data_IF_180534006587
#
_entry.id   IF_180534006587
#
_cell.length_a   1.000
_cell.length_b   1.000
_cell.length_c   1.000
_cell.angle_alpha   90.00
_cell.angle_beta   90.00
_cell.angle_gamma   90.00
#
_symmetry.space_group_name_H-M   'P 1'
#
loop_
_entity.id
_entity.type
_entity.pdbx_description
1 polymer ?
#
# COMPACT_ATOMS: atom_id res chain seq x y z
N UNK A 1 35.67 -1.36 14.84
CA UNK A 1 35.12 -1.15 13.36
C UNK A 1 35.36 0.30 12.63
N UNK A 2 35.44 0.14 11.15
CA UNK A 2 35.44 1.13 10.49
C UNK A 2 34.22 2.28 10.77
N UNK A 3 34.23 3.52 10.51
CA UNK A 3 33.10 4.41 10.40
C UNK A 3 32.08 4.55 9.56
N UNK A 4 32.86 3.80 8.24
CA UNK A 4 31.45 3.86 6.84
C UNK A 4 30.27 3.01 7.10
N UNK A 5 31.31 2.18 7.73
CA UNK A 5 29.63 0.84 8.21
C UNK A 5 28.80 1.66 9.12
N UNK A 6 28.29 3.24 9.84
CA UNK A 6 27.28 3.49 10.19
C UNK A 6 26.52 4.60 9.60
N UNK A 7 27.26 4.99 8.35
CA UNK A 7 26.45 6.18 8.00
C UNK A 7 25.25 5.83 7.03
N UNK A 8 24.12 6.84 7.48
CA UNK A 8 23.05 6.23 7.24
C UNK A 8 22.63 7.36 6.05
N UNK A 9 21.80 6.95 5.15
CA UNK A 9 21.44 8.39 4.13
C UNK A 9 20.43 8.93 4.94
N UNK A 10 20.57 10.67 5.03
CA UNK A 10 19.80 11.61 6.02
C UNK A 10 17.92 11.21 5.61
N UNK A 11 17.85 10.99 4.47
CA UNK A 11 16.19 10.59 4.55
C UNK A 11 15.87 9.50 5.15
N UNK A 12 16.00 8.35 5.09
CA UNK A 12 16.30 7.11 5.79
C UNK A 12 16.63 7.93 7.73
N UNK A 13 17.41 8.63 8.22
CA UNK A 13 17.51 8.56 9.29
C UNK A 13 16.54 9.62 9.41
N UNK A 14 16.29 10.99 8.55
CA UNK A 14 14.92 11.34 9.08
C UNK A 14 13.44 10.69 9.53
N UNK A 15 13.48 9.94 8.28
CA UNK A 15 12.12 8.87 8.47
C UNK A 15 12.36 8.23 9.65
N UNK A 16 13.29 7.52 10.37
CA UNK A 16 13.05 6.36 11.72
C UNK A 16 13.16 7.10 12.72
N UNK A 17 13.17 8.90 12.70
CA UNK A 17 12.98 9.79 13.83
C UNK A 17 11.29 9.82 14.06
N UNK A 18 10.54 9.34 13.34
CA UNK A 18 8.82 9.32 13.17
C UNK A 18 8.85 10.67 12.46
N UNK A 19 9.75 11.59 12.18
CA UNK A 19 9.44 13.35 11.34
C UNK A 19 8.32 13.36 10.20
N UNK A 20 8.83 12.19 9.10
CA UNK A 20 7.91 12.26 7.79
C UNK A 20 8.45 10.65 7.42
N UNK A 21 8.00 10.48 5.88
CA UNK A 21 8.38 10.11 5.25
C UNK A 21 9.48 10.06 4.25
N UNK A 22 10.45 9.23 4.12
CA UNK A 22 11.22 8.94 2.95
C UNK A 22 11.21 9.56 1.72
N UNK A 23 10.28 10.17 1.38
CA UNK A 23 9.79 10.60 0.27
C UNK A 23 9.59 12.21 0.67
N UNK A 24 9.04 12.79 1.46
CA UNK A 24 8.67 13.81 2.37
C UNK A 24 10.22 14.43 2.50
N UNK A 25 11.30 13.87 3.16
CA UNK A 25 12.58 13.73 3.64
C UNK A 25 12.83 14.85 2.33
N UNK A 26 13.33 13.90 1.20
CA UNK A 26 13.68 14.18 0.30
C UNK A 26 13.33 15.89 -0.52
N UNK A 27 12.09 15.80 0.00
CA UNK A 27 11.22 16.89 -0.57
C UNK A 27 11.84 17.88 0.32
N UNK A 28 11.86 17.84 1.36
CA UNK A 28 11.94 18.85 2.65
C UNK A 28 14.17 19.19 2.32
N UNK A 29 14.88 17.90 2.40
CA UNK A 29 15.98 18.28 1.87
C UNK A 29 15.93 19.16 0.54
N UNK A 30 15.45 19.21 -0.69
CA UNK A 30 15.49 19.46 -1.76
C UNK A 30 15.18 20.81 -1.58
N UNK A 31 14.03 21.45 -0.73
CA UNK A 31 13.72 22.47 -0.82
C UNK A 31 14.46 23.73 0.73
N UNK A 32 15.85 22.77 0.71
CA UNK A 32 17.11 23.54 1.39
C UNK A 32 16.55 23.94 3.22
N UNK A 33 15.26 23.25 3.71
CA UNK A 33 15.32 23.22 5.09
C UNK A 33 15.76 22.02 5.78
N UNK A 34 16.60 21.32 5.54
CA UNK A 34 17.44 20.85 6.04
C UNK A 34 18.71 20.92 6.18
N UNK A 35 19.16 21.15 7.68
CA UNK A 35 20.51 20.99 7.79
C UNK A 35 21.53 19.49 8.08
N UNK A 36 22.61 19.99 7.84
CA UNK A 36 23.87 18.80 8.53
C UNK A 36 24.80 19.36 9.25
N UNK A 37 25.21 19.68 10.55
CA UNK A 37 25.81 20.43 11.11
C UNK A 37 26.02 22.11 11.12
N UNK A 38 24.74 22.71 10.57
CA UNK A 38 24.91 24.00 10.13
C UNK A 38 24.70 24.29 8.99
N UNK A 39 24.71 23.12 8.12
CA UNK A 39 25.05 23.19 6.43
C UNK A 39 23.88 22.60 5.59
N UNK A 40 23.38 23.12 4.65
CA UNK A 40 22.09 22.85 3.66
C UNK A 40 23.06 21.31 3.03
N UNK A 41 22.63 20.45 3.00
CA UNK A 41 23.44 19.16 2.35
C UNK A 41 22.70 18.66 1.60
N UNK A 42 23.85 17.97 0.56
CA UNK A 42 22.96 17.52 -1.31
C UNK A 42 22.72 16.63 -0.88
N UNK A 43 21.57 16.40 -2.05
CA UNK A 43 20.41 15.38 -2.17
C UNK A 43 21.18 13.70 -2.14
N UNK A 44 21.08 12.85 -0.93
CA UNK A 44 21.96 11.57 -1.01
C UNK A 44 23.26 11.87 0.13
N UNK A 45 23.56 12.70 0.36
CA UNK A 45 24.30 12.93 1.72
C UNK A 45 23.82 11.75 3.08
N UNK A 46 24.85 11.76 3.32
CA UNK A 46 24.71 10.45 4.53
C UNK A 46 24.99 11.20 5.53
N UNK A 47 24.25 10.56 6.98
CA UNK A 47 24.23 11.12 8.53
C UNK A 47 25.41 10.31 8.97
N UNK A 48 26.39 10.76 9.71
CA UNK A 48 27.19 9.79 10.92
C UNK A 48 26.79 10.21 12.14
N UNK A 49 27.61 8.77 12.72
CA UNK A 49 26.46 8.94 14.64
C UNK A 49 27.40 10.42 14.88
N UNK A 50 26.84 11.28 15.76
CA UNK A 50 27.33 12.29 16.11
C UNK A 50 27.10 13.74 15.31
N UNK A 51 26.72 13.84 14.05
CA UNK A 51 26.33 14.87 13.09
C UNK A 51 24.99 15.32 13.98
N UNK A 52 24.87 16.78 13.74
CA UNK A 52 23.54 17.02 14.71
C UNK A 52 22.79 17.34 13.09
N UNK A 53 21.39 17.05 12.87
CA UNK A 53 20.74 16.92 11.41
C UNK A 53 19.10 17.80 12.51
N UNK A 54 19.17 18.88 11.63
CA UNK A 54 17.96 19.78 11.91
C UNK A 54 16.96 20.33 10.65
N UNK A 55 15.50 20.25 10.73
CA UNK A 55 14.66 20.88 10.44
C UNK A 55 14.18 22.13 10.69
N UNK A 56 13.93 22.85 9.96
CA UNK A 56 13.71 24.44 9.92
C UNK A 56 14.54 25.30 11.41
N UNK A 57 15.35 25.08 11.54
CA UNK A 57 16.14 24.89 12.71
C UNK A 57 16.13 24.16 14.17
N UNK A 58 15.24 22.79 14.04
CA UNK A 58 14.89 22.22 15.16
C UNK A 58 15.64 20.77 15.06
N UNK A 59 16.19 20.75 16.06
CA UNK A 59 17.08 19.30 15.59
C UNK A 59 16.07 18.13 15.92
N UNK A 60 16.18 16.97 15.15
CA UNK A 60 15.73 15.82 15.07
C UNK A 60 15.45 15.22 16.12
N UNK A 61 14.77 14.46 16.24
CA UNK A 61 14.94 13.67 17.46
C UNK A 61 15.06 12.61 17.36
N UNK A 62 15.67 11.63 18.64
CA UNK A 62 16.26 9.97 18.21
C UNK A 62 14.97 9.15 17.80
N UNK A 63 15.91 8.09 17.27
CA UNK A 63 14.81 7.13 16.65
C UNK A 63 13.99 6.88 17.62
N UNK A 64 12.90 6.42 17.26
CA UNK A 64 11.53 6.18 18.11
C UNK A 64 11.81 4.41 18.56
N UNK A 65 11.30 4.18 20.15
CA UNK A 65 10.74 2.53 19.85
C UNK A 65 10.07 1.84 19.37
N UNK A 66 10.72 0.99 18.60
CA UNK A 66 10.39 -0.21 16.97
C UNK A 66 8.22 -0.50 17.64
N UNK A 67 7.44 -0.06 17.22
CA UNK A 67 6.02 -0.59 17.24
C UNK A 67 6.10 -1.52 16.59
N UNK A 68 4.77 -2.51 16.81
CA UNK A 68 4.34 -3.68 16.34
C UNK A 68 2.72 -4.01 16.41
N UNK A 69 2.06 -3.69 15.23
CA UNK A 69 0.67 -3.75 15.45
C UNK A 69 -0.12 -5.25 14.45
N UNK A 70 -0.75 -5.58 15.22
CA UNK A 70 -1.60 -6.64 14.57
C UNK A 70 -3.32 -6.13 13.85
N UNK A 71 -3.43 -5.37 12.91
CA UNK A 71 -4.89 -4.86 12.69
C UNK A 71 -5.56 -5.95 12.04
N UNK A 72 -6.94 -6.32 12.45
CA UNK A 72 -8.03 -6.97 11.09
C UNK A 72 -8.28 -5.61 10.65
N UNK A 73 -8.03 -5.79 9.66
CA UNK A 73 -8.40 -4.71 8.65
C UNK A 73 -9.85 -5.20 7.81
N UNK A 74 -11.03 -3.65 7.91
CA UNK A 74 -11.74 -3.99 7.46
C UNK A 74 -11.98 -4.04 5.91
N UNK A 75 -13.45 -4.59 5.12
CA UNK A 75 -13.60 -3.94 3.88
C UNK A 75 -13.65 -2.60 3.32
N UNK A 76 -13.26 -2.43 2.61
CA UNK A 76 -13.24 -0.23 2.47
C UNK A 76 -12.06 0.54 3.16
N UNK A 77 -11.44 -0.17 3.74
CA UNK A 77 -10.11 0.62 3.87
C UNK A 77 -9.11 0.66 2.92
N UNK A 78 -8.31 1.65 2.90
CA UNK A 78 -7.62 1.73 1.86
C UNK A 78 -5.73 1.63 2.59
N UNK A 79 -4.91 0.78 2.02
CA UNK A 79 -3.57 0.54 2.18
C UNK A 79 -2.46 1.65 2.26
N UNK A 80 -2.80 2.88 2.14
CA UNK A 80 -2.02 3.71 2.06
C UNK A 80 -1.61 4.48 3.28
N UNK A 81 -0.33 5.51 3.23
CA UNK A 81 0.04 6.49 4.43
C UNK A 81 -0.37 7.72 3.74
N UNK A 82 -0.97 7.94 2.82
CA UNK A 82 -1.09 9.22 2.22
C UNK A 82 -2.77 10.03 2.88
N UNK A 83 -2.88 11.27 3.50
CA UNK A 83 -3.62 11.53 4.46
C UNK A 83 -5.10 12.20 3.60
N UNK A 84 -4.71 12.49 2.37
CA UNK A 84 -5.64 12.95 1.40
C UNK A 84 -6.39 11.90 0.74
N UNK A 85 -5.95 10.57 0.91
CA UNK A 85 -7.20 9.38 0.74
C UNK A 85 -7.74 9.47 1.79
N UNK A 86 -9.33 9.71 1.86
CA UNK A 86 -10.57 9.16 2.78
C UNK A 86 -10.39 7.83 3.02
N UNK A 87 -10.53 7.21 4.33
CA UNK A 87 -10.29 5.52 4.75
C UNK A 87 -9.13 5.13 4.81
N UNK A 88 -8.03 6.03 4.29
CA UNK A 88 -6.80 5.04 4.83
C UNK A 88 -6.36 4.28 5.91
N UNK A 89 -5.29 3.71 6.49
CA UNK A 89 -4.86 3.11 6.81
C UNK A 89 -4.44 3.44 8.27
N UNK A 90 -3.72 4.70 7.96
CA UNK A 90 -3.09 5.25 9.07
C UNK A 90 -4.03 6.02 10.22
N UNK A 91 -5.25 6.82 9.63
CA UNK A 91 -6.33 7.69 10.00
C UNK A 91 -7.22 6.37 10.84
N UNK A 92 -7.42 5.17 9.95
CA UNK A 92 -8.58 4.49 10.59
C UNK A 92 -8.02 3.80 11.82
N UNK A 93 -6.96 3.40 12.28
CA UNK A 93 -6.28 3.38 13.45
C UNK A 93 -5.98 4.23 14.50
N UNK A 94 -5.96 5.41 14.13
CA UNK A 94 -5.51 6.90 14.63
C UNK A 94 -4.63 6.75 15.83
N UNK A 95 -3.34 6.06 15.72
CA UNK A 95 -2.07 5.80 16.18
C UNK A 95 -1.60 7.32 16.23
N UNK A 96 -1.15 7.51 18.07
CA UNK A 96 -0.72 8.72 18.20
C UNK A 96 1.34 8.59 17.53
N UNK A 97 1.05 8.16 16.97
CA UNK A 97 2.78 7.99 16.67
C UNK A 97 2.80 7.39 15.15
N UNK A 98 3.68 8.07 14.48
CA UNK A 98 3.70 7.56 12.70
C UNK A 98 3.85 6.24 12.26
N UNK A 99 2.98 5.74 12.66
CA UNK A 99 2.78 3.93 11.54
C UNK A 99 2.55 3.76 10.43
N UNK A 100 3.39 3.09 9.39
CA UNK A 100 2.70 2.84 8.19
C UNK A 100 2.68 0.98 8.16
N UNK A 101 2.17 0.72 7.33
CA UNK A 101 1.40 -1.14 6.90
C UNK A 101 2.46 -1.85 6.45
N UNK A 102 2.81 -2.71 6.75
CA UNK A 102 3.65 -3.84 6.41
C UNK A 102 3.03 -4.50 4.73
N UNK A 103 3.42 -4.33 3.96
CA UNK A 103 2.83 -4.97 2.58
C UNK A 103 1.39 -4.11 2.64
N UNK A 104 0.26 -4.91 1.85
CA UNK A 104 -0.85 -3.94 1.32
C UNK A 104 -1.91 -5.13 1.68
N UNK A 105 -3.16 -4.90 1.65
CA UNK A 105 -4.42 -5.56 1.35
C UNK A 105 -5.80 -4.69 0.09
N UNK A 106 -6.21 -5.35 -0.72
CA UNK A 106 -6.92 -4.23 -1.16
C UNK A 106 -7.59 -4.03 -0.64
N UNK A 107 -8.64 -2.55 -0.99
CA UNK A 107 -9.71 -2.09 -0.14
C UNK A 107 -10.51 -2.88 0.06
N UNK A 108 -11.42 -4.00 -1.40
CA UNK A 108 -12.66 -5.02 -1.30
C UNK A 108 -11.53 -5.95 -0.13
N UNK A 109 -10.63 -6.05 0.72
CA UNK A 109 -9.90 -7.31 1.02
C UNK A 109 -10.30 -7.15 2.51
N UNK A 110 -10.21 -8.41 3.17
CA UNK A 110 -10.17 -8.38 5.16
C UNK A 110 -8.97 -9.39 5.57
N UNK A 111 -9.58 -8.79 6.99
CA UNK A 111 -7.88 -9.80 7.88
C UNK A 111 -6.55 -8.95 7.92
N UNK A 112 -6.03 -9.96 8.49
CA UNK A 112 -4.65 -9.74 9.28
C UNK A 112 -3.44 -8.54 8.42
N UNK A 113 -3.24 -7.75 8.82
CA UNK A 113 -2.06 -6.49 8.68
C UNK A 113 -1.50 -6.62 9.55
N UNK A 114 0.30 -6.10 9.04
CA UNK A 114 0.75 -5.90 10.44
C UNK A 114 1.22 -4.03 10.34
N UNK A 115 1.14 -3.19 11.10
CA UNK A 115 1.82 -1.84 10.86
C UNK A 115 3.07 -1.77 11.90
N UNK A 116 4.01 -0.80 11.69
CA UNK A 116 4.86 -0.27 12.40
C UNK A 116 5.60 0.86 12.19
N UNK A 117 6.53 1.35 13.14
CA UNK A 117 7.35 2.59 12.73
C UNK A 117 8.55 2.07 12.31
N UNK A 118 9.06 0.77 11.98
CA UNK A 118 10.30 0.68 12.41
C UNK A 118 10.43 0.22 10.80
N UNK A 119 11.45 0.62 9.39
CA UNK A 119 11.23 0.30 8.37
C UNK A 119 12.44 -0.42 8.08
N UNK A 120 12.88 -0.78 8.48
CA UNK A 120 14.16 -1.93 8.40
C UNK A 120 13.42 -3.41 8.22
N UNK A 121 12.66 -3.66 9.07
CA UNK A 121 11.95 -4.90 9.15
C UNK A 121 10.92 -4.96 8.22
N UNK A 122 10.51 -3.93 7.43
CA UNK A 122 9.13 -3.90 6.19
C UNK A 122 9.98 -5.04 5.67
N UNK A 123 10.92 -4.60 5.24
CA UNK A 123 11.62 -4.76 3.53
C UNK A 123 11.76 -6.84 4.04
N UNK A 124 12.57 -7.37 5.40
CA UNK A 124 12.46 -8.51 5.90
C UNK A 124 11.42 -9.09 5.78
N UNK A 125 10.03 -8.99 6.05
CA UNK A 125 8.53 -9.18 6.45
C UNK A 125 8.07 -9.76 5.19
N UNK A 126 8.29 -8.83 4.15
CA UNK A 126 7.74 -8.96 2.15
C UNK A 126 8.88 -9.43 1.76
N UNK A 127 10.28 -9.95 1.83
CA UNK A 127 10.55 -10.08 0.35
C UNK A 127 10.16 -11.44 0.23
N UNK A 128 10.36 -11.58 -1.26
CA UNK A 128 9.49 -13.26 -1.25
C UNK A 128 10.56 -14.24 -1.53
N UNK A 129 12.22 -14.33 -1.59
CA UNK A 129 12.60 -15.19 -1.33
C UNK A 129 13.33 -15.86 0.13
N UNK A 130 12.34 -14.90 1.40
CA UNK A 130 12.17 -15.35 2.77
C UNK A 130 10.99 -16.23 3.41
N UNK A 131 10.35 -16.60 1.82
CA UNK A 131 9.18 -17.50 2.00
C UNK A 131 8.09 -17.47 2.79
N UNK A 132 8.04 -15.95 3.65
CA UNK A 132 6.62 -16.19 4.68
C UNK A 132 5.52 -16.15 4.07
N UNK A 133 5.21 -17.65 4.46
CA UNK A 133 3.64 -17.99 4.17
C UNK A 133 2.67 -16.87 4.91
N UNK A 134 1.48 -16.65 3.94
CA UNK A 134 0.46 -16.07 4.04
C UNK A 134 -0.63 -16.23 3.83
N UNK A 135 -1.60 -16.27 4.84
CA UNK A 135 -2.87 -17.62 4.47
C UNK A 135 -4.33 -16.73 4.29
N UNK A 136 -5.13 -16.94 3.53
CA UNK A 136 -6.22 -16.67 3.16
C UNK A 136 -7.47 -17.62 2.47
N UNK A 137 -8.64 -17.35 3.76
CA UNK A 137 -9.27 -17.85 3.19
C UNK A 137 -10.35 -16.92 2.00
N UNK A 138 -10.78 -18.00 1.53
CA UNK A 138 -11.75 -17.32 -0.41
C UNK A 138 -12.66 -17.66 -0.54
N UNK A 139 -13.94 -16.67 -0.63
CA UNK A 139 -14.98 -17.32 -1.05
C UNK A 139 -15.74 -16.71 -2.48
N UNK A 140 -16.02 -17.71 -3.23
CA UNK A 140 -16.26 -17.86 -4.71
C UNK A 140 -17.45 -17.75 -5.06
N UNK A 141 -17.70 -17.51 -6.42
CA UNK A 141 -19.00 -17.51 -7.24
C UNK A 141 -19.97 -19.33 -7.58
N UNK A 142 -18.93 -20.04 -7.92
CA UNK A 142 -18.91 -21.24 -8.00
C UNK A 142 -18.59 -21.96 -7.22
N UNK A 143 -19.83 -23.29 -7.61
CA UNK A 143 -18.96 -24.79 -6.55
C UNK A 143 -17.52 -25.00 -6.68
N UNK A 144 -16.60 -25.15 -6.19
CA UNK A 144 -15.34 -25.89 -5.80
C UNK A 144 -15.19 -27.21 -6.28
N UNK A 145 -14.73 -27.39 -7.47
CA UNK A 145 -14.30 -28.44 -7.97
C UNK A 145 -12.63 -28.96 -7.74
N UNK A 146 -12.47 -30.18 -8.29
CA UNK A 146 -11.38 -30.81 -7.86
C UNK A 146 -9.92 -30.49 -8.81
N UNK A 147 -10.11 -30.50 -9.68
CA UNK A 147 -9.77 -29.58 -10.97
C UNK A 147 -9.35 -28.55 -10.87
N UNK A 148 -9.73 -27.81 -9.95
CA UNK A 148 -9.95 -26.15 -9.74
C UNK A 148 -8.94 -26.37 -8.49
N UNK A 149 -9.29 -26.80 -7.78
CA UNK A 149 -8.02 -26.94 -6.69
C UNK A 149 -6.68 -27.37 -7.44
N UNK A 150 -6.32 -28.81 -8.16
CA UNK A 150 -5.36 -28.64 -9.04
C UNK A 150 -4.43 -27.89 -9.39
N UNK A 151 -5.54 -27.07 -10.97
CA UNK A 151 -5.44 -25.80 -11.38
C UNK A 151 -3.97 -24.99 -10.79
N UNK A 152 -5.19 -24.30 -9.30
CA UNK A 152 -4.97 -23.48 -8.26
C UNK A 152 -3.23 -23.64 -7.68
N UNK A 153 -3.43 -25.08 -7.21
CA UNK A 153 -2.27 -25.45 -6.53
C UNK A 153 -0.68 -25.53 -7.64
N UNK A 154 -1.07 -26.21 -8.28
CA UNK A 154 0.43 -25.99 -9.84
C UNK A 154 0.85 -24.73 -10.26
N UNK A 155 -0.33 -23.80 -10.19
CA UNK A 155 0.60 -22.14 -10.35
C UNK A 155 -0.25 -22.52 -11.53
N UNK A 156 -0.69 -20.63 -11.62
CA UNK A 156 -1.48 -20.11 -12.68
C UNK A 156 -0.97 -19.24 -13.57
N UNK A 157 -1.37 -18.62 -14.92
CA UNK A 157 -0.59 -18.01 -15.67
C UNK A 157 -1.33 -16.49 -15.52
N UNK A 158 -0.79 -15.59 -15.18
CA UNK A 158 -1.14 -14.51 -14.76
C UNK A 158 -0.43 -12.98 -14.64
N UNK A 159 -0.12 -12.12 -15.43
CA UNK A 159 0.46 -10.91 -15.13
C UNK A 159 1.57 -11.39 -15.99
N UNK A 160 1.81 -12.08 -17.52
CA UNK A 160 3.03 -12.32 -18.21
C UNK A 160 3.97 -13.22 -16.97
N UNK A 161 3.53 -13.65 -15.68
CA UNK A 161 4.41 -14.71 -15.44
C UNK A 161 3.04 -15.95 -14.87
N UNK A 162 4.20 -16.67 -14.14
CA UNK A 162 3.14 -18.23 -13.69
C UNK A 162 3.44 -18.03 -12.21
N UNK A 163 2.28 -18.09 -11.55
CA UNK A 163 2.65 -18.14 -9.68
C UNK A 163 3.68 -18.92 -9.24
N UNK A 164 3.83 -19.22 -8.56
CA UNK A 164 4.88 -20.50 -7.79
C UNK A 164 3.65 -21.11 -7.45
N UNK A 165 3.86 -22.86 -7.53
CA UNK A 165 2.61 -23.61 -7.03
C UNK A 165 2.38 -23.12 -5.28
N UNK A 166 1.32 -23.00 -4.80
CA UNK A 166 0.90 -23.31 -3.84
C UNK A 166 -0.29 -24.05 -2.68
N UNK A 167 -0.17 -23.85 -1.50
CA UNK A 167 -1.29 -25.04 -0.84
C UNK A 167 -2.09 -24.60 -0.87
N UNK A 168 -3.12 -25.07 -1.52
CA UNK A 168 -5.08 -24.82 -1.63
C UNK A 168 -5.77 -26.31 -0.97
N UNK A 169 -6.82 -25.65 -0.24
CA UNK A 169 -7.80 -26.87 0.69
C UNK A 169 -9.10 -26.17 0.28
N UNK A 170 -9.91 -27.45 -0.03
CA UNK A 170 -11.31 -26.65 -0.06
C UNK A 170 -11.85 -26.75 1.62
N UNK A 171 -12.23 -25.63 1.79
CA UNK A 171 -13.14 -25.68 3.39
C UNK A 171 -14.49 -25.95 3.46
N UNK A 172 -15.06 -25.79 1.65
CA UNK A 172 -16.78 -25.43 2.06
C UNK A 172 -16.84 -25.73 0.43
N UNK A 173 -18.38 -26.00 0.05
CA UNK A 173 -18.77 -26.11 -1.25
C UNK A 173 -18.41 -24.72 -2.30
N UNK A 174 -18.13 -23.61 -1.55
CA UNK A 174 -17.82 -22.01 -2.30
C UNK A 174 -16.65 -21.52 -1.49
N UNK A 175 -15.93 -22.46 -0.18
CA UNK A 175 -15.26 -21.46 0.00
C UNK A 175 -13.83 -22.13 0.25
N UNK A 176 -12.56 -21.74 -0.18
CA UNK A 176 -10.91 -22.72 -0.04
C UNK A 176 -10.35 -21.79 0.76
N UNK A 177 -8.80 -22.56 1.31
CA UNK A 177 -8.16 -21.87 2.01
C UNK A 177 -6.98 -22.02 0.91
N UNK A 178 -5.91 -21.05 0.91
CA UNK A 178 -5.18 -20.98 0.09
C UNK A 178 -3.67 -20.17 0.49
N UNK A 179 -2.28 -21.11 0.71
CA UNK A 179 -1.30 -20.51 1.63
C UNK A 179 -0.55 -20.05 0.59
N UNK A 180 0.51 -18.46 0.40
CA UNK A 180 1.39 -18.20 -0.60
C UNK A 180 2.32 -17.29 0.21
N UNK A 181 3.16 -17.51 -0.58
CA UNK A 181 4.97 -17.01 -0.37
C UNK A 181 5.16 -16.02 -0.84
N UNK A 182 4.51 -15.65 -2.11
CA UNK A 182 4.51 -14.51 -2.95
C UNK A 182 3.48 -13.44 -2.69
N UNK A 183 3.75 -12.29 -3.43
CA UNK A 183 2.39 -11.32 -3.39
C UNK A 183 2.12 -10.79 -4.58
N UNK A 184 2.43 -10.97 -5.64
CA UNK A 184 1.66 -10.50 -6.67
C UNK A 184 0.72 -9.65 -6.91
N UNK A 185 0.18 -8.48 -7.53
CA UNK A 185 -1.13 -7.53 -7.70
C UNK A 185 -2.31 -8.19 -8.01
N UNK A 186 -3.22 -8.34 -6.83
CA UNK A 186 -4.73 -8.75 -6.96
C UNK A 186 -4.26 -10.06 -7.10
N UNK A 187 -3.33 -11.25 -6.49
CA UNK A 187 -2.97 -12.34 -7.12
C UNK A 187 -4.07 -13.36 -6.86
N UNK A 188 -4.52 -13.69 -6.04
CA UNK A 188 -5.50 -14.27 -5.69
C UNK A 188 -6.95 -14.42 -7.13
N UNK A 189 -7.55 -13.15 -6.70
CA UNK A 189 -8.39 -13.06 -7.66
C UNK A 189 -8.42 -12.84 -9.31
N UNK A 190 -6.92 -12.53 -9.37
CA UNK A 190 -6.50 -12.68 -10.90
C UNK A 190 -6.38 -14.48 -11.29
N UNK A 191 -6.20 -15.42 -10.17
CA UNK A 191 -5.77 -16.91 -10.02
C UNK A 191 -6.97 -17.22 -10.26
N UNK A 192 -8.71 -16.96 -9.36
CA UNK A 192 -9.62 -17.31 -9.59
C UNK A 192 -10.13 -16.63 -11.24
N UNK A 193 -10.36 -15.20 -11.71
CA UNK A 193 -10.54 -14.63 -12.56
C UNK A 193 -9.99 -15.94 -13.79
N UNK A 194 -8.85 -16.31 -13.93
CA UNK A 194 -8.22 -17.26 -15.26
C UNK A 194 -8.87 -18.35 -14.85
N UNK A 195 -9.06 -19.23 -13.68
CA UNK A 195 -9.92 -20.30 -13.81
C UNK A 195 -11.38 -20.13 -14.10
N UNK A 196 -11.57 -18.81 -14.92
CA UNK A 196 -13.10 -18.66 -14.54
C UNK A 196 -14.09 -18.87 -12.93
N UNK A 197 -13.71 -18.15 -11.80
CA UNK A 197 -14.21 -17.89 -10.97
C UNK A 197 -14.06 -16.33 -10.46
N UNK A 198 -15.13 -15.53 -9.95
CA UNK A 198 -15.28 -14.66 -9.21
C UNK A 198 -14.73 -14.45 -7.67
N UNK A 199 -14.26 -13.60 -6.98
CA UNK A 199 -13.77 -13.35 -5.38
C UNK A 199 -15.12 -12.72 -5.18
N UNK A 200 -15.85 -13.58 -4.22
CA UNK A 200 -16.87 -12.69 -3.48
C UNK A 200 -15.93 -11.55 -1.86
N UNK A 201 -15.37 -12.64 -1.49
CA UNK A 201 -14.33 -12.35 0.12
C UNK A 201 -13.05 -12.96 -0.32
N UNK A 202 -12.43 -12.47 0.20
CA UNK A 202 -10.80 -12.64 0.48
C UNK A 202 -10.52 -11.96 1.80
N UNK A 203 -10.35 -12.85 2.67
CA UNK A 203 -10.05 -12.78 4.14
C UNK A 203 -8.23 -13.35 4.43
N UNK A 204 -7.09 -12.38 4.87
CA UNK A 204 -6.27 -12.90 5.48
C UNK A 204 -6.05 -12.96 6.68
N UNK A 205 -5.91 -14.88 6.76
CA UNK A 205 -6.53 -15.27 8.03
C UNK A 205 -5.08 -15.37 9.10
N UNK A 206 -3.65 -15.48 8.60
CA UNK A 206 -2.35 -15.73 9.21
C UNK A 206 -1.59 -14.80 8.15
N UNK A 207 -0.25 -14.41 9.03
CA UNK A 207 0.93 -14.01 8.31
C UNK A 207 1.68 -14.44 9.43
N UNK A 208 2.91 -15.80 8.66
CA UNK A 208 3.83 -16.36 9.33
C UNK A 208 3.52 -17.35 11.11
N UNK A 209 3.53 -16.57 11.79
CA UNK A 209 3.01 -17.47 13.12
C UNK A 209 1.71 -16.62 13.47
N UNK A 210 1.73 -15.49 13.00
CA UNK A 210 0.57 -14.82 13.71
C UNK A 210 -0.53 -14.78 12.93
N UNK A 211 -2.00 -15.51 13.93
CA UNK A 211 -3.27 -15.96 13.26
C UNK A 211 -3.93 -14.17 13.71
N UNK A 212 -4.90 -14.15 13.15
CA UNK A 212 -6.31 -13.17 12.72
C UNK A 212 -6.86 -13.45 14.45
N UNK A 213 -6.72 -14.92 14.90
CA UNK A 213 -7.46 -15.15 16.06
C UNK A 213 -7.28 -13.80 17.47
N UNK A 214 -8.84 -14.00 18.14
CA UNK A 214 -8.53 -13.06 19.27
C UNK A 214 -9.02 -11.75 18.90
N UNK A 215 -8.35 -11.34 17.31
CA UNK A 215 -8.96 -9.58 16.75
C UNK A 215 -10.03 -9.62 16.26
N UNK A 216 -10.92 -9.15 16.59
CA UNK A 216 -12.41 -8.36 15.80
C UNK A 216 -12.35 -7.51 14.76
N UNK A 217 -13.13 -7.88 13.99
CA UNK A 217 -13.21 -6.39 12.60
C UNK A 217 -13.26 -5.22 12.87
N UNK A 218 -11.91 -4.89 12.48
CA UNK A 218 -12.04 -3.47 12.53
C UNK A 218 -10.77 -3.00 13.79
N UNK A 219 -10.37 -3.95 15.07
CA UNK A 219 -9.90 -3.97 15.88
C UNK A 219 -8.49 -4.36 15.30
N UNK A 220 -7.14 -3.95 16.35
CA UNK A 220 -5.70 -4.08 15.88
C UNK A 220 -5.51 -4.53 17.99
N UNK A 221 -4.32 -4.81 18.13
CA UNK A 221 -3.27 -5.25 18.59
C UNK A 221 -2.14 -4.93 18.93
N UNK A 222 -1.32 -4.72 19.95
CA UNK A 222 0.58 -4.88 19.59
C UNK A 222 0.78 -6.50 20.08
N UNK A 223 1.37 -6.68 19.03
CA UNK A 223 2.39 -8.16 19.02
C UNK A 223 3.01 -8.07 20.00
N UNK A 224 3.00 -9.58 20.71
CA UNK A 224 4.09 -9.55 22.01
C UNK A 224 5.39 -9.63 21.96
N UNK A 225 6.48 -9.44 22.78
CA UNK A 225 7.72 -10.05 22.48
C UNK A 225 8.01 -11.19 22.10
N UNK A 226 7.61 -12.56 22.69
CA UNK A 226 7.60 -13.66 21.92
C UNK A 226 6.71 -13.66 20.42
N UNK A 227 5.96 -12.88 20.14
CA UNK A 227 5.31 -12.40 18.51
C UNK A 227 6.11 -11.99 17.66
N UNK A 228 7.19 -10.87 18.31
CA UNK A 228 7.77 -10.27 17.92
C UNK A 228 9.27 -10.81 17.52
N UNK A 229 10.02 -11.72 18.35
CA UNK A 229 10.86 -12.32 18.60
C UNK A 229 10.76 -13.48 17.46
N UNK A 230 9.64 -14.20 17.26
CA UNK A 230 9.42 -15.09 16.18
C UNK A 230 9.68 -14.78 15.03
N UNK A 231 8.79 -13.71 14.35
CA UNK A 231 8.98 -12.62 13.22
C UNK A 231 10.35 -12.69 13.09
N UNK A 232 10.95 -11.90 13.86
CA UNK A 232 12.97 -11.29 14.10
C UNK A 232 13.57 -12.20 13.92
N UNK A 233 13.08 -13.93 14.42
CA UNK A 233 14.24 -15.19 14.03
C UNK A 233 13.87 -15.76 12.63
N UNK A 234 12.60 -15.77 12.29
CA UNK A 234 12.23 -16.29 10.74
C UNK A 234 12.49 -15.25 9.66
N UNK A 235 13.17 -13.70 10.29
CA UNK A 235 13.52 -12.77 9.46
C UNK A 235 15.24 -12.70 9.39
N UNK A 236 15.83 -13.41 10.45
CA UNK A 236 17.16 -13.27 10.75
C UNK A 236 18.11 -13.66 8.79
N UNK A 237 17.60 -14.55 8.65
CA UNK A 237 18.61 -14.54 7.42
C UNK A 237 18.31 -13.89 6.15
N UNK A 238 17.22 -13.29 6.42
CA UNK A 238 16.86 -11.78 5.77
C UNK A 238 18.01 -10.96 5.56
N UNK A 239 19.35 -10.31 5.05
CA UNK A 239 20.20 -9.49 4.08
C UNK A 239 19.60 -8.49 3.76
N UNK A 240 19.57 -7.29 4.84
CA UNK A 240 19.09 -6.06 4.63
C UNK A 240 18.88 -5.03 2.94
N UNK A 241 18.03 -4.31 2.62
CA UNK A 241 18.26 -3.87 1.22
C UNK A 241 19.90 -3.17 1.20
N UNK A 242 20.50 -2.65 2.23
CA UNK A 242 21.41 -1.85 2.32
C UNK A 242 22.64 -3.04 2.09
N UNK A 243 22.31 -3.66 2.77
CA UNK A 243 24.00 -5.25 3.16
C UNK A 243 23.39 -6.03 1.58
N UNK A 244 22.48 -6.28 1.22
CA UNK A 244 22.36 -6.77 -0.37
C UNK A 244 22.83 -6.24 -1.80
N UNK A 245 22.55 -4.75 -1.35
CA UNK A 245 23.29 -3.76 -2.47
C UNK A 245 25.02 -3.87 -1.91
N UNK A 246 25.58 -4.53 -1.07
CA UNK A 246 27.22 -4.51 -1.00
C UNK A 246 27.16 -6.22 -1.50
N UNK A 247 26.81 -6.76 -1.99
CA UNK A 247 27.38 -8.31 -2.23
C UNK A 247 26.64 -8.39 -3.66
N UNK A 248 27.15 -8.99 -4.71
CA UNK A 248 26.79 -9.77 -5.92
C UNK A 248 26.34 -10.96 -6.15
N UNK A 249 25.47 -11.08 -7.21
CA UNK A 249 24.90 -12.73 -6.90
C UNK A 249 26.30 -14.25 -6.54
N UNK A 250 27.23 -13.57 -6.74
CA UNK A 250 28.33 -14.70 -6.32
C UNK A 250 29.12 -14.45 -4.77
N UNK A 251 28.64 -13.63 -3.85
CA UNK A 251 28.53 -13.78 -2.44
C UNK A 251 29.96 -12.55 -2.65
N UNK A 252 30.18 -11.70 -3.63
CA UNK A 252 31.40 -10.97 -3.59
C UNK A 252 30.71 -9.60 -3.16
N UNK A 253 32.16 -9.13 -2.08
CA UNK A 253 32.07 -7.55 -1.66
C UNK A 253 32.09 -6.28 -2.84
N UNK A 254 30.77 -5.68 -3.17
CA UNK A 254 30.92 -4.60 -3.92
C UNK A 254 31.78 -3.44 -3.54
N UNK A 255 32.90 -3.02 -4.51
CA UNK A 255 33.48 -2.10 -3.83
C UNK A 255 32.71 -0.54 -4.17
N UNK A 256 32.66 -0.19 -5.34
CA UNK A 256 32.23 0.66 -5.89
C UNK A 256 30.49 0.51 -6.53
N UNK A 257 30.00 1.69 -6.58
CA UNK A 257 28.46 2.00 -7.02
C UNK A 257 28.21 1.73 -8.26
N UNK A 258 29.27 1.63 -9.35
CA UNK A 258 29.83 1.67 -10.85
C UNK A 258 29.65 0.39 -10.74
N UNK A 259 30.02 -0.72 -9.89
CA UNK A 259 30.29 -1.77 -10.17
C UNK A 259 29.34 -2.82 -10.02
N UNK A 260 27.60 -2.37 -9.39
CA UNK A 260 26.51 -2.69 -9.23
C UNK A 260 25.23 -2.50 -10.28
N UNK A 261 25.67 -0.93 -10.79
CA UNK A 261 25.20 -0.86 -12.39
C UNK A 261 25.36 -1.12 -13.94
N UNK A 262 26.64 -2.35 -13.50
CA UNK A 262 27.29 -3.37 -14.40
C UNK A 262 26.40 -4.47 -14.97
N UNK A 263 25.50 -5.19 -13.68
CA UNK A 263 25.02 -5.93 -14.04
C UNK A 263 23.54 -6.22 -14.34
N UNK A 264 23.63 -5.80 -15.75
CA UNK A 264 22.31 -5.79 -16.91
C UNK A 264 21.86 -7.52 -16.83
N UNK A 265 20.09 -7.23 -16.27
CA UNK A 265 19.35 -7.97 -16.49
C UNK A 265 19.13 -8.92 -17.52
N UNK A 266 19.77 -9.05 -18.79
CA UNK A 266 19.96 -9.99 -19.56
C UNK A 266 21.01 -11.17 -19.64
N UNK A 267 22.17 -11.25 -18.32
CA UNK A 267 22.47 -12.15 -18.00
C UNK A 267 21.71 -13.31 -17.09
N UNK A 268 20.83 -13.10 -15.99
CA UNK A 268 19.85 -13.87 -15.61
C UNK A 268 19.28 -14.38 -16.65
N UNK A 269 18.57 -13.68 -17.71
CA UNK A 269 17.98 -13.89 -18.38
C UNK A 269 18.69 -15.70 -19.57
N UNK A 270 19.84 -15.52 -19.73
CA UNK A 270 20.96 -16.38 -20.55
C UNK A 270 21.04 -17.88 -20.03
N UNK A 271 20.23 -18.09 -19.07
CA UNK A 271 20.47 -19.48 -18.13
C UNK A 271 18.28 -19.83 -18.64
N UNK A 272 17.73 -19.11 -18.94
CA UNK A 272 16.26 -19.22 -18.79
C UNK A 272 15.62 -19.78 -20.46
N UNK A 273 15.87 -21.29 -20.29
CA UNK A 273 15.87 -22.42 -21.42
C UNK A 273 14.35 -22.11 -22.09
N UNK A 274 13.51 -20.98 -21.74
CA UNK A 274 12.09 -20.96 -22.00
C UNK A 274 12.12 -20.04 -24.00
N UNK A 275 13.83 -19.43 -24.04
CA UNK A 275 13.69 -18.95 -25.23
C UNK A 275 14.25 -20.25 -26.65
N UNK A 276 14.66 -21.22 -26.48
CA UNK A 276 15.31 -22.41 -26.93
C UNK A 276 14.63 -22.83 -27.39
N UNK A 277 12.98 -23.69 -27.42
CA UNK A 277 12.09 -24.12 -27.62
C UNK A 277 10.86 -23.36 -28.69
N UNK A 278 11.23 -21.99 -29.08
CA UNK A 278 10.77 -21.54 -29.57
C UNK A 278 11.12 -21.52 -31.28
N UNK A 279 11.91 -22.16 -31.89
CA UNK A 279 12.59 -22.79 -32.77
C UNK A 279 11.82 -23.94 -33.78
N UNK A 280 11.26 -24.62 -33.12
CA UNK A 280 10.93 -25.82 -33.92
C UNK A 280 9.35 -25.56 -34.09
N UNK A 281 8.43 -24.90 -33.47
CA UNK A 281 7.12 -24.63 -33.66
C UNK A 281 6.65 -23.82 -34.58
N UNK A 282 6.75 -23.44 -36.07
CA UNK A 282 6.79 -22.39 -37.13
C UNK A 282 5.34 -22.01 -37.76
N UNK A 283 4.47 -21.87 -36.95
CA UNK A 283 3.40 -21.32 -37.21
C UNK A 283 3.41 -19.82 -37.89
N UNK A 284 2.76 -19.63 -39.34
CA UNK A 284 3.05 -18.92 -40.03
C UNK A 284 2.36 -17.73 -39.20
N UNK A 285 3.06 -16.41 -38.44
CA UNK A 285 2.18 -15.34 -38.41
C UNK A 285 2.54 -14.35 -39.54
N UNK A 286 1.38 -13.20 -39.88
CA UNK A 286 1.55 -12.32 -40.80
C UNK A 286 2.31 -11.29 -40.83
N UNK A 287 3.15 -11.05 -41.53
CA UNK A 287 4.42 -9.81 -42.16
C UNK A 287 3.61 -8.71 -42.35
N UNK A 288 2.82 -7.65 -41.63
CA UNK A 288 2.66 -6.45 -42.30
C UNK A 288 3.77 -5.48 -42.34
N UNK A 289 4.12 -4.55 -43.08
CA UNK A 289 4.91 -3.79 -43.98
C UNK A 289 5.06 -2.76 -42.56
N UNK A 290 6.00 -2.29 -42.19
CA UNK A 290 7.36 -1.08 -41.24
C UNK A 290 7.61 -1.19 -39.72
N UNK A 291 7.72 -2.80 -39.66
CA UNK A 291 8.19 -3.05 -38.32
C UNK A 291 9.58 -2.82 -38.21
N UNK A 292 10.30 -2.31 -38.88
CA UNK A 292 11.96 -2.10 -39.09
C UNK A 292 12.12 -0.41 -38.70
N UNK A 293 11.32 0.43 -38.44
CA UNK A 293 11.49 1.86 -38.42
C UNK A 293 12.05 2.53 -37.17
N UNK A 294 11.96 1.45 -35.81
CA UNK A 294 11.92 2.20 -34.61
C UNK A 294 12.79 1.23 -34.10
N UNK A 295 14.38 1.10 -34.64
CA UNK A 295 15.06 0.25 -33.85
C UNK A 295 16.43 1.04 -34.10
N UNK A 296 16.59 2.34 -33.82
CA UNK A 296 18.03 3.33 -34.21
C UNK A 296 18.09 4.03 -32.69
N UNK A 297 18.76 3.58 -31.35
CA UNK A 297 19.16 4.80 -30.52
C UNK A 297 20.42 5.38 -31.00
N UNK A 298 20.68 6.65 -31.28
CA UNK A 298 22.09 7.08 -31.51
C UNK A 298 22.98 7.48 -30.37
N UNK A 299 24.07 6.61 -30.77
CA UNK A 299 25.64 7.09 -29.78
C UNK A 299 26.37 7.69 -30.54
N UNK A 300 27.56 8.59 -30.03
CA UNK A 300 28.92 8.34 -30.50
C UNK A 300 29.27 9.32 -32.10
N UNK A 301 29.41 10.38 -32.01
CA UNK A 301 30.89 11.08 -32.83
C UNK A 301 31.17 10.87 -34.12
N UNK A 302 30.79 11.57 -35.02
CA UNK A 302 31.96 11.96 -35.88
C UNK A 302 31.20 12.93 -36.89
N UNK A 303 32.16 13.54 -37.59
CA UNK A 303 32.38 14.68 -39.15
C UNK A 303 32.20 15.87 -38.47
N UNK A 304 32.43 16.78 -38.68
CA UNK A 304 32.43 18.44 -39.23
C UNK A 304 32.67 18.36 -40.74
N UNK A 305 31.16 18.48 -41.34
CA UNK A 305 31.67 19.65 -42.77
C UNK A 305 30.45 20.48 -42.96
N UNK A 306 30.79 21.76 -43.09
CA UNK A 306 29.58 23.04 -43.13
C UNK A 306 29.33 22.98 -44.95
N UNK A 307 28.19 22.94 -45.15
CA UNK A 307 27.78 23.56 -46.62
C UNK A 307 26.92 24.56 -46.30
N UNK A 308 27.09 25.30 -47.27
CA UNK A 308 25.74 26.69 -47.23
C UNK A 308 24.69 26.46 -47.15
N UNK A 309 23.48 27.23 -46.98
CA UNK A 309 22.13 27.75 -47.13
C UNK A 309 21.78 29.22 -47.04
N UNK A 310 22.48 29.83 -47.96
CA UNK A 310 22.42 31.15 -48.34
C UNK A 310 20.73 31.90 -48.48
N UNK A 311 20.53 32.98 -47.58
CA UNK A 311 19.37 33.65 -47.61
C UNK A 311 19.09 34.71 -48.85
N UNK A 312 17.86 34.24 -49.20
CA UNK A 312 17.61 35.21 -50.42
C UNK A 312 15.74 34.91 -50.62
N UNK A 313 14.67 36.15 -50.10
CA UNK A 313 13.53 36.23 -50.29
C UNK A 313 13.14 36.88 -51.36
N UNK A 314 12.02 36.93 -52.05
CA UNK A 314 11.41 37.35 -52.85
C UNK A 314 9.85 37.63 -52.61
N UNK A 315 9.40 39.29 -53.12
CA UNK A 315 7.83 39.22 -52.78
C UNK A 315 6.87 39.29 -53.84
N UNK A 316 5.86 39.42 -53.40
CA UNK A 316 4.30 39.57 -53.69
C UNK A 316 3.11 39.17 -52.71
N UNK A 317 2.16 39.57 -52.63
CA UNK A 317 1.95 40.39 -52.44
C UNK A 317 -0.01 40.62 -52.83
N UNK A 318 -1.03 41.24 -51.62
CA UNK A 318 -2.10 41.95 -51.74
C UNK A 318 -2.07 41.70 -50.63
N UNK A 319 -3.57 42.21 -49.40
CA UNK A 319 -4.51 43.03 -49.81
C UNK A 319 -5.72 41.80 -49.62
N UNK A 320 -6.63 42.11 -49.19
CA UNK A 320 -7.59 42.98 -47.98
C UNK A 320 -8.45 42.68 -47.14
N UNK A 321 -8.79 43.03 -46.23
CA UNK A 321 -10.11 43.54 -45.14
C UNK A 321 -11.12 42.31 -44.41
N UNK A 322 -11.54 41.80 -44.07
CA UNK A 322 -12.11 42.76 -42.67
C UNK A 322 -11.77 42.09 -41.29
N UNK A 323 -11.63 42.91 -39.92
CA UNK A 323 -12.22 43.40 -39.30
C UNK A 323 -13.78 42.83 -38.56
N UNK A 324 -14.15 43.01 -37.53
CA UNK A 324 -13.85 42.99 -36.33
C UNK A 324 -14.89 44.05 -35.59
N UNK A 325 -16.21 43.52 -35.16
CA UNK A 325 -15.98 44.11 -33.50
C UNK A 325 -17.24 43.11 -32.75
N UNK A 326 -17.42 42.87 -31.96
CA UNK A 326 -17.16 44.15 -30.49
C UNK A 326 -18.50 45.09 -29.73
N UNK A 327 -18.77 45.11 -28.74
CA UNK A 327 -20.39 46.21 -28.31
C UNK A 327 -21.11 45.38 -28.40
N UNK A 328 -22.41 45.47 -27.66
CA UNK A 328 -22.43 45.95 -25.82
C UNK A 328 -23.70 45.45 -25.54
N UNK A 329 -23.58 45.80 -24.28
CA UNK A 329 -24.31 46.66 -23.03
C UNK A 329 -25.81 46.09 -23.23
N UNK A 330 -26.51 45.63 -21.89
CA UNK A 330 -27.50 46.15 -21.11
C UNK A 330 -28.60 45.33 -21.39
N UNK A 331 -30.13 44.83 -20.27
CA UNK A 331 -30.24 44.94 -19.23
C UNK A 331 -31.59 45.02 -18.73
N UNK A 332 -31.86 44.36 -17.85
CA UNK A 332 -33.09 43.81 -16.59
C UNK A 332 -33.98 43.48 -16.58
N UNK A 333 -34.82 42.64 -15.64
CA UNK A 333 -36.68 42.83 -15.76
C UNK A 333 -36.98 41.96 -16.10
N UNK A 334 -37.31 40.93 -14.98
CA UNK A 334 -38.95 40.33 -15.14
C UNK A 334 -39.79 40.35 -15.69
N UNK A 335 -40.83 39.22 -15.69
CA UNK A 335 -42.03 38.76 -15.89
C UNK A 335 -42.52 37.64 -14.57
N UNK A 336 -43.52 37.90 -13.82
CA UNK A 336 -44.35 36.83 -13.01
C UNK A 336 -45.57 36.60 -14.19
N UNK A 337 -46.08 35.45 -13.04
CA UNK A 337 -47.09 34.70 -13.27
C UNK A 337 -47.92 33.87 -14.61
N UNK A 338 -48.62 33.04 -14.75
CA UNK A 338 -49.79 32.61 -13.32
C UNK A 338 -50.47 31.55 -14.19
N UNK A 339 -51.45 30.57 -14.14
CA UNK A 339 -52.31 30.25 -12.44
C UNK A 339 -52.67 28.71 -12.79
N UNK A 340 -53.16 28.33 -11.59
CA UNK A 340 -53.97 27.76 -11.39
C UNK A 340 -54.78 26.47 -12.37
N UNK A 341 -55.66 25.59 -11.98
CA UNK A 341 -56.16 24.69 -11.02
C UNK A 341 -56.56 23.27 -11.29
N UNK A 342 -57.44 22.30 -11.18
CA UNK A 342 -58.47 22.22 -9.66
C UNK A 342 -58.82 20.74 -9.62
N UNK A 343 -58.27 20.44 -7.98
CA UNK A 343 -59.50 19.35 -7.46
C UNK A 343 -59.34 17.46 -8.05
N UNK A 344 -59.75 16.78 -7.16
CA UNK A 344 -60.24 16.83 -5.85
C UNK A 344 -61.17 15.59 -5.90
N UNK A 345 -61.93 15.86 -4.54
CA UNK A 345 -62.27 14.57 -3.58
C UNK A 345 -61.49 13.27 -3.06
N UNK A 346 -61.54 12.64 -1.36
CA UNK A 346 -62.29 12.69 -0.67
C UNK A 346 -62.92 11.35 -0.36
N UNK A 347 -63.12 10.51 1.20
CA UNK A 347 -62.85 11.47 1.79
C UNK A 347 -63.08 10.43 3.33
N UNK A 348 -63.39 10.80 5.06
CA UNK A 348 -63.68 10.01 5.83
C UNK A 348 -63.39 8.90 5.79
N UNK A 349 -63.22 8.52 7.78
CA UNK A 349 -63.80 8.53 8.76
C UNK A 349 -63.56 7.60 10.20
N UNK A 350 -63.68 8.42 11.38
CA UNK A 350 -63.43 7.78 12.82
C UNK A 350 -62.45 7.63 13.58
N UNK A 351 -62.28 8.37 15.00
CA UNK A 351 -63.25 8.84 15.75
C UNK A 351 -62.40 7.33 17.03
N UNK A 352 -62.52 7.01 18.10
CA UNK A 352 -61.75 8.10 18.89
C UNK A 352 -61.91 7.13 20.70
N UNK A 353 -61.42 8.48 21.42
CA UNK A 353 -61.97 7.79 22.76
C UNK A 353 -60.30 7.85 24.23
N UNK A 354 -60.74 8.49 25.08
CA UNK A 354 -59.86 8.23 26.58
C UNK A 354 -60.84 7.80 27.51
N UNK A 355 -60.47 7.29 28.68
CA UNK A 355 -60.86 7.76 29.70
C UNK A 355 -60.23 6.59 30.43
N UNK A 356 -59.47 6.48 31.86
CA UNK A 356 -59.55 6.11 33.34
C UNK A 356 -59.66 4.86 33.71
N UNK A 357 -58.40 4.84 35.40
CA UNK A 357 -58.52 4.34 35.97
C UNK A 357 -58.71 2.81 36.79
N UNK A 358 -57.73 2.40 37.88
CA UNK A 358 -57.81 1.91 39.04
C UNK A 358 -57.71 0.36 39.68
N UNK A 359 -56.90 0.19 40.15
CA UNK A 359 -56.95 -0.62 41.31
C UNK A 359 -56.70 -2.27 41.30
N UNK A 360 -55.80 -3.26 41.69
CA UNK A 360 -55.42 -3.28 43.39
C UNK A 360 -54.15 -3.73 43.40
N UNK A 361 -53.29 -3.07 44.12
CA UNK A 361 -52.71 -3.39 45.90
C UNK A 361 -52.20 -4.71 45.90
N UNK A 362 -51.24 -4.82 46.37
CA UNK A 362 -50.94 -5.34 47.91
C UNK A 362 -49.06 -4.96 48.40
N UNK A 363 -49.25 -3.94 49.80
CA UNK A 363 -48.17 -4.16 50.42
C UNK A 363 -46.66 -3.93 50.12
N UNK A 364 -45.88 -2.89 50.90
CA UNK A 364 -44.69 -2.53 51.68
C UNK A 364 -44.88 -3.75 53.06
N UNK A 365 -43.77 -3.55 54.09
CA UNK A 365 -42.10 -2.50 54.07
C UNK A 365 -41.46 -3.51 53.99
N UNK A 366 -39.98 -2.62 54.64
CA UNK A 366 -39.42 -1.55 55.05
C UNK A 366 -38.14 -1.13 54.84
N UNK A 367 -37.51 -0.15 55.89
CA UNK A 367 -36.04 -0.09 55.94
C UNK A 367 -36.60 -0.34 57.78
N UNK A 368 -34.79 -0.40 58.05
CA UNK A 368 -33.85 0.77 58.75
C UNK A 368 -33.05 0.53 58.62
N UNK A 369 -31.69 1.56 58.72
CA UNK A 369 -30.05 1.43 58.73
C UNK A 369 -29.46 2.22 60.40
N UNK A 370 -28.67 1.17 60.95
CA UNK A 370 -27.66 1.78 61.33
C UNK A 370 -26.36 1.52 62.33
N UNK A 371 -25.16 1.67 62.09
CA UNK A 371 -24.25 1.52 63.24
C UNK A 371 -22.97 0.74 62.76
N UNK A 372 -21.74 0.88 63.50
CA UNK A 372 -20.46 1.22 63.14
C UNK A 372 -19.62 -0.08 63.88
N UNK A 373 -18.67 -0.14 63.71
CA UNK A 373 -17.54 -1.29 64.13
C UNK A 373 -16.90 -2.48 63.99
N UNK A 374 -16.04 -3.16 63.24
CA UNK A 374 -14.62 -2.22 63.68
C UNK A 374 -13.48 -3.49 63.99
N UNK A 375 -12.49 -3.63 63.39
CA UNK A 375 -11.73 -4.78 62.79
C UNK A 375 -10.41 -5.00 62.36
N UNK A 376 -9.27 -4.11 63.14
CA UNK A 376 -8.14 -4.67 63.43
C UNK A 376 -7.54 -5.26 61.87
N UNK A 377 -6.80 -4.74 61.80
CA UNK A 377 -5.52 -5.31 61.07
C UNK A 377 -4.04 -6.42 61.87
N UNK A 378 -3.83 -7.38 61.01
CA UNK A 378 -2.58 -7.95 61.94
C UNK A 378 -1.71 -8.44 61.28
N UNK A 379 -0.09 -8.58 61.63
CA UNK A 379 0.97 -9.05 60.72
C UNK A 379 1.03 -9.77 61.33
N UNK A 380 1.24 -10.88 60.45
CA UNK A 380 2.52 -12.15 61.24
C UNK A 380 2.58 -13.11 59.95
N UNK A 381 3.67 -13.93 59.51
CA UNK A 381 5.20 -13.73 59.74
C UNK A 381 5.92 -13.73 58.62
#
# INVERSE_FOLDING_TARGET
MSQESQAKRLNKYISETGFCSRREADKLIDAGRVTINGKIPEMGTKVMPGDDVEIDNKPVRSKEKPIYIALNKPTGITCTTERDIPGNIVDFIGHHKRIFPIGRLDKPSDGLIFLTNDGDIVNKILRAGNNHEKEYVVRVDKPITGEFLQKMAAGVPILDTVTLPCKVEKETKFSFRITLTQGLNRQIRRMCEALGYEVFKLRRVRIMNISLDGIPNGKWRYLSEEEIAEILAMCEGSVSTEDASKINAKGQRIRKATDAKLFDSREENQASTARRNQKENRTRTYRGNNADEFRHAPNSKRGRNSSNGENKGQSKGNTENWKSNSRSERSNSDNKSSDRNRAGRGNADHRGGKSTNRHQESNRPNKPAAKRVGGTLGLKK
#
